data_IF_675326454506
#
_entry.id   IF_675326454506
#
_cell.length_a   1.000
_cell.length_b   1.000
_cell.length_c   1.000
_cell.angle_alpha   90.00
_cell.angle_beta   90.00
_cell.angle_gamma   90.00
#
_symmetry.space_group_name_H-M   'P 1'
#
loop_
_entity.id
_entity.type
_entity.pdbx_description
1 polymer ?
#
# COMPACT_ATOMS: atom_id res chain seq x y z
N UNK A 1 10.51 23.99 -2.06
CA UNK A 1 11.32 22.64 -1.21
C UNK A 1 10.16 22.10 -0.74
N UNK A 2 9.17 22.39 0.38
CA UNK A 2 8.50 21.84 1.02
C UNK A 2 7.15 21.11 -0.33
N UNK A 3 6.51 21.40 -1.03
CA UNK A 3 5.72 21.26 -2.23
C UNK A 3 6.59 20.53 -3.38
N UNK A 4 8.13 20.44 -3.78
CA UNK A 4 8.63 19.74 -4.44
C UNK A 4 9.13 18.37 -3.67
N UNK A 5 8.99 18.36 -2.72
CA UNK A 5 9.28 16.82 -1.44
C UNK A 5 7.69 16.10 -1.43
N UNK A 6 7.09 17.07 -1.39
CA UNK A 6 5.78 16.28 -1.64
C UNK A 6 5.32 15.64 -2.64
N UNK A 7 5.54 16.36 -4.06
CA UNK A 7 5.33 15.70 -5.79
C UNK A 7 6.27 14.72 -5.98
N UNK A 8 7.79 15.03 -5.28
CA UNK A 8 8.45 13.79 -5.70
C UNK A 8 8.28 12.44 -4.99
N UNK A 9 7.72 12.80 -3.47
CA UNK A 9 7.19 11.36 -2.48
C UNK A 9 5.74 10.87 -3.58
N UNK A 10 5.04 11.58 -4.35
CA UNK A 10 3.72 11.36 -5.01
C UNK A 10 4.13 10.12 -6.15
N UNK A 11 5.07 10.74 -6.66
CA UNK A 11 5.85 10.28 -7.91
C UNK A 11 6.06 8.38 -7.93
N UNK A 12 7.16 8.93 -6.74
CA UNK A 12 7.64 7.76 -6.03
C UNK A 12 6.36 6.73 -5.57
N UNK A 13 5.38 6.53 -5.12
CA UNK A 13 4.08 6.42 -4.64
C UNK A 13 4.22 5.67 -5.86
N UNK A 14 3.43 6.40 -6.54
CA UNK A 14 2.72 5.98 -8.03
C UNK A 14 3.80 5.48 -8.95
N UNK A 15 4.95 5.44 -9.14
CA UNK A 15 5.80 4.60 -9.55
C UNK A 15 6.03 2.80 -9.05
N UNK A 16 5.82 2.96 -7.51
CA UNK A 16 5.87 1.83 -6.74
C UNK A 16 4.54 1.00 -6.88
N UNK A 17 3.67 1.70 -6.92
CA UNK A 17 1.95 1.32 -7.19
C UNK A 17 2.02 0.33 -8.65
N UNK A 18 2.55 1.11 -9.45
CA UNK A 18 2.41 0.35 -11.01
C UNK A 18 3.38 -0.92 -11.26
N UNK A 19 4.59 -0.55 -10.09
CA UNK A 19 5.58 -1.93 -10.38
C UNK A 19 4.98 -3.00 -9.37
N UNK A 20 4.15 -2.72 -8.28
CA UNK A 20 3.21 -4.18 -7.76
C UNK A 20 2.25 -4.66 -8.75
N UNK A 21 1.62 -3.55 -9.27
CA UNK A 21 0.58 -4.01 -10.47
C UNK A 21 1.16 -4.85 -11.75
N UNK A 22 2.47 -4.62 -11.80
CA UNK A 22 3.12 -5.69 -12.81
C UNK A 22 3.99 -6.68 -12.26
N UNK A 23 4.00 -6.79 -10.91
CA UNK A 23 4.70 -8.33 -10.18
C UNK A 23 5.68 -8.07 -9.78
N UNK A 24 6.63 -6.55 -9.92
CA UNK A 24 8.34 -6.32 -9.96
C UNK A 24 8.58 -5.78 -8.63
N UNK A 25 8.02 -6.95 -7.38
CA UNK A 25 8.30 -6.37 -6.04
C UNK A 25 10.04 -6.20 -5.39
N UNK A 26 10.66 -7.04 -6.17
CA UNK A 26 12.41 -6.10 -5.96
C UNK A 26 12.17 -5.10 -5.94
N UNK A 27 11.59 -4.53 -6.80
CA UNK A 27 12.09 -3.01 -7.40
C UNK A 27 11.41 -2.08 -6.84
N UNK A 28 10.03 -2.53 -6.62
CA UNK A 28 8.82 -1.48 -5.67
C UNK A 28 9.43 -1.44 -4.60
N UNK A 29 10.11 -2.57 -3.56
CA UNK A 29 10.69 -2.48 -2.53
C UNK A 29 11.90 -1.71 -2.21
N UNK A 30 12.45 -1.37 -3.28
CA UNK A 30 13.71 -0.50 -3.45
C UNK A 30 13.25 1.21 -3.43
N UNK A 31 12.25 1.31 -4.45
CA UNK A 31 11.29 2.31 -4.05
C UNK A 31 11.04 2.59 -2.84
N UNK A 32 10.15 1.92 -1.98
CA UNK A 32 10.10 2.15 -0.85
C UNK A 32 10.94 2.46 0.47
N UNK A 33 11.94 1.96 0.26
CA UNK A 33 13.21 3.05 1.03
C UNK A 33 13.45 4.45 0.77
N UNK A 34 13.49 4.66 -0.58
CA UNK A 34 13.38 6.15 -1.03
C UNK A 34 12.55 6.86 -0.70
N UNK A 35 11.10 6.72 -0.71
CA UNK A 35 9.95 6.84 0.01
C UNK A 35 10.00 7.43 1.35
N UNK A 36 10.75 6.24 1.90
CA UNK A 36 10.92 6.10 3.10
C UNK A 36 11.79 7.65 3.69
N UNK A 37 12.80 7.57 2.96
CA UNK A 37 13.89 8.75 2.95
C UNK A 37 13.58 9.95 2.89
N UNK A 38 12.40 10.23 2.12
CA UNK A 38 11.74 11.25 1.24
C UNK A 38 10.67 11.48 2.45
N UNK A 39 10.31 10.66 3.46
CA UNK A 39 9.43 11.03 4.46
C UNK A 39 9.87 11.48 5.12
N UNK A 40 11.00 10.78 5.78
CA UNK A 40 12.10 11.22 6.45
C UNK A 40 12.84 12.90 6.37
N UNK A 41 12.94 13.14 5.26
CA UNK A 41 13.38 14.79 5.14
C UNK A 41 12.43 15.59 5.28
N UNK A 42 10.92 15.03 4.69
CA UNK A 42 10.18 16.21 5.13
C UNK A 42 9.77 16.17 6.64
N UNK A 43 9.93 15.29 7.83
CA UNK A 43 9.60 15.41 8.78
C UNK A 43 10.69 16.16 9.69
N UNK A 44 12.17 16.56 9.23
CA UNK A 44 13.27 16.75 9.55
C UNK A 44 13.21 18.51 9.43
N UNK A 45 12.49 18.55 8.22
CA UNK A 45 12.25 20.12 7.54
C UNK A 45 11.44 20.87 8.02
N UNK A 46 10.31 19.83 9.05
CA UNK A 46 8.99 20.39 8.99
C UNK A 46 9.34 20.42 11.13
N UNK A 47 10.87 20.26 11.68
CA UNK A 47 10.84 20.22 12.79
C UNK A 47 9.81 19.38 13.77
N UNK A 48 10.09 19.30 15.32
CA UNK A 48 9.93 18.12 16.16
C UNK A 48 8.24 18.78 16.18
N UNK A 49 7.46 17.38 15.07
CA UNK A 49 6.13 17.20 15.44
C UNK A 49 5.61 17.00 16.61
N UNK A 50 5.34 17.67 16.78
CA UNK A 50 4.38 17.71 18.21
C UNK A 50 3.54 16.44 18.49
N UNK A 51 3.85 15.22 19.05
CA UNK A 51 2.98 14.26 18.97
C UNK A 51 1.69 14.56 19.50
N UNK A 52 0.87 13.94 18.70
CA UNK A 52 -0.75 14.05 18.25
C UNK A 52 -0.95 13.72 19.86
N UNK A 53 -1.45 14.00 20.86
CA UNK A 53 -1.71 13.82 22.32
C UNK A 53 -3.35 12.73 21.72
N UNK A 54 -2.89 10.94 22.85
CA UNK A 54 -3.62 10.47 22.28
C UNK A 54 -5.65 10.60 22.70
N UNK A 55 -6.02 11.78 23.59
CA UNK A 55 -6.45 12.33 24.34
C UNK A 55 -7.73 12.99 23.49
N UNK A 56 -8.51 12.87 22.61
CA UNK A 56 -9.06 13.70 22.17
C UNK A 56 -10.00 13.18 21.08
N UNK A 57 -10.72 11.51 21.30
CA UNK A 57 -11.67 11.32 20.26
C UNK A 57 -12.80 11.09 21.71
N UNK A 58 -13.30 12.28 22.10
CA UNK A 58 -15.06 12.37 22.62
C UNK A 58 -15.73 12.34 21.08
N UNK A 59 -16.16 11.20 20.68
CA UNK A 59 -17.23 11.47 19.70
C UNK A 59 -18.34 11.85 20.37
N UNK A 60 -19.11 13.01 19.82
CA UNK A 60 -20.37 13.59 19.94
C UNK A 60 -21.43 12.69 18.88
N UNK A 61 -22.11 12.29 19.69
CA UNK A 61 -23.19 11.39 18.59
C UNK A 61 -23.94 12.71 18.33
N UNK A 62 -24.22 13.42 17.29
CA UNK A 62 -24.92 14.83 17.11
C UNK A 62 -26.28 13.87 16.09
N UNK A 63 -27.37 14.14 15.95
CA UNK A 63 -28.08 13.35 14.76
C UNK A 63 -28.66 14.81 14.06
N UNK A 64 -28.87 14.29 12.68
CA UNK A 64 -30.20 14.95 11.56
C UNK A 64 -29.27 16.08 10.82
N UNK A 65 -29.39 16.87 9.56
CA UNK A 65 -30.50 16.32 8.87
C UNK A 65 -30.19 16.39 7.72
N UNK A 66 -30.80 16.03 6.38
CA UNK A 66 -30.78 16.55 5.22
C UNK A 66 -30.65 17.35 4.68
N UNK A 67 -29.18 18.04 3.50
CA UNK A 67 -29.24 18.71 2.83
C UNK A 67 -28.53 17.95 1.44
N UNK A 68 -29.41 17.90 0.05
CA UNK A 68 -28.62 17.51 -1.30
C UNK A 68 -27.12 18.23 -1.56
N UNK A 69 -26.20 17.49 -1.68
CA UNK A 69 -25.05 17.69 -2.57
C UNK A 69 -25.23 18.38 -3.63
N UNK A 70 -25.30 19.89 -4.21
CA UNK A 70 -25.13 19.88 -5.25
C UNK A 70 -23.93 19.59 -6.07
N UNK A 71 -24.02 19.06 -7.19
CA UNK A 71 -22.40 19.05 -8.41
C UNK A 71 -22.08 19.98 -8.88
N UNK A 72 -21.40 20.41 -8.48
CA UNK A 72 -20.15 21.46 -9.30
C UNK A 72 -19.17 21.33 -8.51
N UNK A 73 -18.18 20.14 -9.10
CA UNK A 73 -17.21 19.44 -8.56
C UNK A 73 -16.16 19.17 -9.39
N UNK A 74 -16.25 19.88 -10.28
CA UNK A 74 -15.02 19.83 -11.97
C UNK A 74 -13.79 21.17 -11.22
N UNK A 75 -12.78 20.61 -10.78
CA UNK A 75 -11.48 21.72 -10.58
C UNK A 75 -11.03 21.91 -9.07
N UNK A 76 -11.64 21.60 -7.92
CA UNK A 76 -11.08 21.53 -6.97
C UNK A 76 -9.73 20.65 -6.88
N UNK A 77 -8.67 21.84 -6.67
CA UNK A 77 -7.43 21.27 -6.56
C UNK A 77 -7.20 19.94 -5.51
N UNK A 78 -7.61 19.04 -5.94
CA UNK A 78 -7.02 18.02 -4.85
C UNK A 78 -6.01 18.41 -3.75
N UNK A 79 -6.13 17.89 -2.34
CA UNK A 79 -5.44 18.51 -1.66
C UNK A 79 -4.13 17.36 -2.01
N UNK A 80 -3.02 17.97 -2.02
CA UNK A 80 -1.30 17.51 -2.22
C UNK A 80 -1.72 15.76 -1.15
N UNK A 81 -1.55 16.10 0.40
CA UNK A 81 -1.79 15.12 0.78
C UNK A 81 -3.32 14.42 0.99
N UNK A 82 -4.82 14.90 -0.01
CA UNK A 82 -5.48 13.90 0.26
C UNK A 82 -5.26 12.99 -1.33
N UNK A 83 -4.15 12.93 -2.16
CA UNK A 83 -4.06 12.52 -3.15
C UNK A 83 -3.01 11.69 -2.68
N UNK A 84 -1.97 11.96 -2.28
CA UNK A 84 -0.93 11.43 -1.13
C UNK A 84 -1.92 9.93 0.00
N UNK A 85 -2.54 10.36 0.31
CA UNK A 85 -3.61 9.08 1.40
C UNK A 85 -4.04 8.34 0.43
N UNK A 86 -4.50 8.81 -1.07
CA UNK A 86 -5.19 7.60 -2.00
C UNK A 86 -4.11 7.05 -2.31
N UNK A 87 -3.01 7.22 -2.45
CA UNK A 87 -2.03 6.41 -2.96
C UNK A 87 -1.35 5.67 -1.71
N UNK A 88 -1.69 5.85 -1.06
CA UNK A 88 -1.30 4.80 0.23
C UNK A 88 -2.36 3.55 0.46
N UNK A 89 -3.23 4.26 0.50
CA UNK A 89 -4.21 3.20 0.45
C UNK A 89 -4.48 2.24 -0.55
N UNK A 90 -4.32 2.63 -1.98
CA UNK A 90 -4.16 1.68 -2.76
C UNK A 90 -2.95 0.99 -3.36
N UNK A 91 -1.99 1.30 -2.52
CA UNK A 91 -0.54 0.41 -2.57
C UNK A 91 -0.71 -0.36 -1.51
N UNK A 92 -1.60 -0.26 -0.08
CA UNK A 92 -1.70 -0.99 0.94
C UNK A 92 -2.79 -2.27 0.15
N UNK A 93 -3.70 -1.92 -0.39
CA UNK A 93 -4.81 -3.26 -1.35
C UNK A 93 -4.31 -3.65 -2.06
N UNK A 94 -3.34 -3.30 -3.15
CA UNK A 94 -2.35 -3.96 -4.07
C UNK A 94 -1.72 -4.91 -3.48
N UNK A 95 -0.65 -4.39 -2.74
CA UNK A 95 -0.20 -5.30 -1.94
C UNK A 95 -0.99 -6.46 -0.91
N UNK A 96 -1.70 -6.14 -0.34
CA UNK A 96 -2.39 -7.37 -0.12
C UNK A 96 -2.94 -8.33 -0.95
N UNK A 97 -3.69 -7.91 -1.89
CA UNK A 97 -4.02 -8.56 -3.25
C UNK A 97 -2.68 -9.68 -3.49
N UNK A 98 -1.34 -9.18 -3.81
CA UNK A 98 -0.48 -9.82 -3.93
C UNK A 98 0.40 -10.75 -3.06
N UNK A 99 -0.24 -10.51 -2.08
CA UNK A 99 0.23 -11.72 -0.85
C UNK A 99 -0.98 -12.46 -1.08
N UNK A 100 -2.22 -12.36 -0.86
CA UNK A 100 -3.63 -13.29 -1.27
C UNK A 100 -2.62 -14.69 -2.69
N UNK A 101 -2.00 -13.81 -3.71
CA UNK A 101 -2.12 -14.47 -4.73
C UNK A 101 -0.55 -15.82 -4.75
N UNK A 102 0.55 -14.97 -3.80
CA UNK A 102 1.66 -15.56 -3.59
C UNK A 102 1.45 -16.75 -2.63
N UNK A 103 0.11 -16.12 -1.76
CA UNK A 103 0.15 -17.51 -0.62
C UNK A 103 -0.51 -18.80 -1.31
N UNK A 104 -1.65 -18.56 -2.18
CA UNK A 104 -2.03 -19.35 -3.40
C UNK A 104 -1.30 -20.35 -3.96
N UNK A 105 -0.85 -19.42 -4.50
CA UNK A 105 0.66 -20.61 -5.69
C UNK A 105 1.23 -21.04 -4.47
N UNK A 106 1.75 -20.56 -3.66
CA UNK A 106 2.70 -21.34 -2.60
C UNK A 106 2.35 -22.30 -1.99
N UNK A 107 0.72 -22.44 -1.78
CA UNK A 107 0.08 -23.87 -1.40
C UNK A 107 0.00 -24.58 -2.50
N UNK A 108 -0.94 -23.85 -3.60
CA UNK A 108 -0.26 -25.01 -4.89
C UNK A 108 1.11 -26.18 -4.98
N UNK A 109 1.93 -25.16 -4.85
CA UNK A 109 3.15 -26.30 -5.46
C UNK A 109 3.54 -26.51 -3.94
N UNK A 110 2.90 -26.81 -2.90
CA UNK A 110 3.34 -27.59 -1.51
C UNK A 110 2.32 -28.71 -2.03
N UNK A 111 0.93 -28.87 -2.36
CA UNK A 111 0.46 -29.60 -2.52
C UNK A 111 0.78 -30.32 -3.62
N UNK A 112 1.24 -30.10 -5.17
CA UNK A 112 2.04 -30.41 -5.78
C UNK A 112 3.12 -31.55 -5.52
N UNK A 113 3.84 -30.90 -4.53
CA UNK A 113 5.36 -32.00 -4.02
C UNK A 113 4.87 -33.12 -2.85
N UNK A 114 3.56 -32.23 -2.22
CA UNK A 114 3.11 -33.97 -1.84
C UNK A 114 2.53 -34.97 -2.63
N UNK A 115 2.12 -34.77 -3.52
CA UNK A 115 1.24 -35.51 -4.69
C UNK A 115 2.87 -36.33 -5.13
N UNK A 116 3.56 -35.40 -5.40
CA UNK A 116 5.10 -35.92 -6.20
C UNK A 116 5.81 -37.02 -5.53
N UNK A 117 5.57 -36.76 -4.38
CA UNK A 117 6.14 -37.77 -3.12
C UNK A 117 5.51 -38.88 -2.60
N UNK A 118 4.25 -38.87 -2.76
CA UNK A 118 3.29 -39.99 -2.69
C UNK A 118 3.18 -40.91 -4.08
N UNK A 119 3.79 -40.60 -5.30
CA UNK A 119 3.97 -41.19 -6.35
C UNK A 119 5.75 -42.00 -6.02
N UNK A 120 6.27 -41.17 -5.96
CA UNK A 120 7.50 -41.31 -6.11
C UNK A 120 7.68 -42.79 -4.26
N UNK A 121 7.01 -42.70 -3.69
CA UNK A 121 6.79 -43.50 -2.50
C UNK A 121 6.48 -45.29 -3.15
N UNK A 122 5.36 -44.90 -4.37
CA UNK A 122 4.56 -46.08 -4.83
C UNK A 122 5.53 -47.07 -6.12
N UNK A 123 6.30 -46.24 -6.66
CA UNK A 123 7.06 -46.98 -7.46
C UNK A 123 8.10 -48.19 -6.63
N UNK A 124 7.57 -49.91 -7.16
CA UNK A 124 8.50 -50.28 -6.41
C UNK A 124 10.19 -50.55 -7.32
N UNK A 125 11.43 -49.76 -6.18
CA UNK A 125 12.41 -50.29 -6.91
C UNK A 125 12.72 -51.19 -7.40
N UNK A 126 12.64 -51.66 -9.15
CA UNK A 126 12.77 -52.85 -9.65
C UNK A 126 14.30 -52.96 -9.45
N UNK A 127 14.48 -53.76 -8.73
CA UNK A 127 16.22 -54.57 -8.23
C UNK A 127 16.43 -55.61 -9.28
#
# INVERSE_FOLDING_TARGET
>A
MMHEALDHLQELLARQLELVRQGHLDMALRLGGQAQECVRQIIESRGPVRRPSPVARRLPLGRATGDEPTPSDEGRATDPWERLERLYRELHLALTAQQTEVSGALTAVRRGRRILNAYSSISPRRR
#
